data_IF_920760319938
#
_entry.id   IF_920760319938
#
_cell.length_a   1.000
_cell.length_b   1.000
_cell.length_c   1.000
_cell.angle_alpha   90.00
_cell.angle_beta   90.00
_cell.angle_gamma   90.00
#
_symmetry.space_group_name_H-M   'P 1'
#
loop_
_entity.id
_entity.type
_entity.pdbx_description
1 polymer ?
#
# COMPACT_ATOMS: atom_id res chain seq x y z
N UNK A 1 8.96 -13.52 16.34
CA UNK A 1 9.77 -12.95 15.14
C UNK A 1 10.17 -13.31 13.91
N UNK A 2 11.00 -14.47 13.92
CA UNK A 2 11.01 -15.16 12.05
C UNK A 2 10.11 -15.18 11.28
N UNK A 3 8.66 -15.80 12.13
CA UNK A 3 7.60 -15.82 11.35
C UNK A 3 6.84 -14.32 10.86
N UNK A 4 7.06 -13.06 11.59
CA UNK A 4 6.50 -11.97 11.28
C UNK A 4 7.64 -11.74 10.11
N UNK A 5 9.25 -11.58 9.71
CA UNK A 5 9.95 -11.69 9.23
C UNK A 5 9.35 -11.88 7.61
N UNK A 6 8.65 -13.30 8.24
CA UNK A 6 8.56 -14.14 6.55
C UNK A 6 7.31 -13.34 6.18
N UNK A 7 6.43 -13.07 7.02
CA UNK A 7 5.00 -12.91 6.79
C UNK A 7 5.53 -11.40 6.11
N UNK A 8 5.64 -10.64 7.07
CA UNK A 8 6.33 -9.05 6.08
C UNK A 8 7.43 -8.66 5.11
N UNK A 9 7.72 -10.32 4.74
CA UNK A 9 8.57 -10.16 3.36
C UNK A 9 9.73 -9.49 3.51
N UNK A 10 10.21 -9.44 4.65
CA UNK A 10 11.70 -8.87 5.14
C UNK A 10 12.36 -10.09 4.77
N UNK A 11 11.99 -11.76 5.00
CA UNK A 11 13.04 -12.07 4.14
C UNK A 11 12.23 -13.13 3.56
N UNK A 12 12.49 -13.25 2.31
CA UNK A 12 12.12 -14.45 1.43
C UNK A 12 12.07 -15.82 1.60
N UNK A 13 11.19 -16.41 1.72
CA UNK A 13 11.55 -18.06 2.09
C UNK A 13 12.29 -18.66 0.49
N UNK A 14 13.10 -19.55 0.55
CA UNK A 14 13.38 -20.38 -0.35
C UNK A 14 12.75 -21.08 -1.34
N UNK A 15 11.66 -21.74 -1.06
CA UNK A 15 10.26 -22.01 -1.87
C UNK A 15 9.06 -20.57 -2.06
N UNK A 16 8.78 -20.24 -2.91
CA UNK A 16 7.70 -19.54 -3.41
C UNK A 16 7.23 -20.31 -4.44
N UNK A 17 6.36 -21.89 -3.98
CA UNK A 17 5.17 -22.17 -4.69
C UNK A 17 3.93 -22.63 -3.93
N UNK A 18 2.99 -21.83 -3.13
CA UNK A 18 1.65 -21.53 -3.23
C UNK A 18 1.33 -22.24 -2.08
N UNK A 19 1.82 -23.36 -1.77
CA UNK A 19 1.65 -25.12 -1.16
C UNK A 19 1.97 -24.90 0.47
N UNK A 20 1.19 -24.54 1.16
CA UNK A 20 1.20 -25.07 2.64
C UNK A 20 2.11 -26.02 2.79
N UNK A 21 2.84 -26.60 3.13
CA UNK A 21 3.66 -27.99 4.00
C UNK A 21 4.87 -27.49 4.59
N UNK A 22 4.68 -27.41 6.06
CA UNK A 22 5.51 -28.23 7.28
C UNK A 22 6.23 -27.11 7.44
N UNK A 23 7.58 -27.62 8.51
CA UNK A 23 8.70 -27.01 8.76
C UNK A 23 9.67 -26.53 7.88
N UNK A 24 9.78 -27.10 7.14
CA UNK A 24 10.33 -26.52 5.70
C UNK A 24 10.13 -25.10 5.08
N UNK A 25 9.01 -25.13 4.75
CA UNK A 25 8.62 -23.45 4.40
C UNK A 25 8.96 -22.34 5.01
N UNK A 26 9.58 -22.50 6.21
CA UNK A 26 10.89 -21.06 6.87
C UNK A 26 12.51 -21.22 6.66
N UNK A 27 12.74 -22.36 5.82
CA UNK A 27 14.48 -22.01 5.18
C UNK A 27 14.33 -21.03 4.58
N UNK A 28 15.00 -20.13 5.21
CA UNK A 28 15.47 -18.53 4.56
C UNK A 28 17.02 -18.78 4.14
N UNK A 29 17.57 -18.29 2.53
CA UNK A 29 18.95 -17.80 2.65
C UNK A 29 19.68 -17.24 3.34
N UNK A 30 20.85 -17.53 3.61
CA UNK A 30 21.70 -16.70 4.44
C UNK A 30 22.00 -15.46 3.79
N UNK A 31 21.84 -15.58 2.40
CA UNK A 31 22.40 -14.09 1.71
C UNK A 31 21.43 -13.15 2.12
N UNK A 32 19.85 -13.74 2.40
CA UNK A 32 18.97 -12.69 2.39
C UNK A 32 18.98 -11.98 3.97
N UNK A 33 19.75 -12.83 4.95
CA UNK A 33 19.72 -12.47 6.69
C UNK A 33 20.96 -11.60 6.18
N UNK A 34 21.89 -11.35 6.02
CA UNK A 34 22.77 -10.56 5.44
C UNK A 34 22.67 -9.14 5.03
N UNK A 35 21.49 -9.47 3.74
CA UNK A 35 20.89 -8.48 3.27
C UNK A 35 20.20 -7.20 4.08
N UNK A 36 19.09 -8.51 5.07
CA UNK A 36 18.35 -7.65 6.13
C UNK A 36 19.33 -7.20 7.18
N UNK A 37 20.70 -7.47 7.56
CA UNK A 37 21.82 -6.93 8.49
C UNK A 37 22.15 -5.85 8.20
N UNK A 38 22.41 -5.78 6.79
CA UNK A 38 23.00 -4.79 6.14
C UNK A 38 22.21 -3.70 5.86
N UNK A 39 20.69 -3.83 5.67
CA UNK A 39 19.64 -2.56 5.83
C UNK A 39 19.88 -2.26 7.37
N UNK A 40 19.70 -2.82 8.45
CA UNK A 40 19.38 -2.61 9.67
C UNK A 40 20.26 -1.56 9.98
N UNK A 41 21.86 -1.87 9.60
CA UNK A 41 23.13 -1.10 9.92
C UNK A 41 22.82 0.39 9.08
N UNK A 42 21.84 0.30 7.91
CA UNK A 42 21.32 1.27 6.97
C UNK A 42 20.65 2.52 7.73
N UNK A 43 19.73 1.67 8.16
CA UNK A 43 18.05 2.33 9.01
C UNK A 43 18.47 2.53 10.25
N UNK A 44 19.46 1.94 11.00
CA UNK A 44 19.14 2.30 12.71
C UNK A 44 20.89 2.86 13.10
N UNK A 45 20.66 4.44 13.25
CA UNK A 45 21.72 4.45 13.91
C UNK A 45 22.50 4.03 15.10
N UNK A 46 23.93 3.63 15.58
CA UNK A 46 24.05 2.90 16.59
C UNK A 46 24.41 4.01 18.25
N UNK A 47 23.72 3.21 19.01
CA UNK A 47 23.95 4.10 20.11
C UNK A 47 24.35 3.55 21.43
N UNK A 48 25.29 4.04 22.20
CA UNK A 48 25.41 3.30 23.60
C UNK A 48 24.45 2.71 24.76
N UNK A 49 23.68 3.91 25.11
CA UNK A 49 22.71 3.34 25.72
C UNK A 49 21.13 4.16 25.40
N UNK A 50 20.35 3.25 25.37
CA UNK A 50 19.13 3.86 25.05
C UNK A 50 18.33 4.91 25.44
N UNK A 51 18.33 5.64 24.28
CA UNK A 51 17.69 7.02 24.39
C UNK A 51 15.83 7.32 24.69
N UNK A 52 15.89 7.92 26.21
CA UNK A 52 14.64 8.22 26.77
C UNK A 52 13.25 7.93 25.94
N UNK A 53 12.35 7.03 26.25
CA UNK A 53 11.61 7.02 25.69
C UNK A 53 11.20 5.76 24.54
N UNK A 54 12.64 5.16 24.22
CA UNK A 54 13.17 4.86 23.46
C UNK A 54 13.08 2.88 23.74
N UNK A 55 12.32 2.28 23.42
CA UNK A 55 12.16 0.47 23.77
C UNK A 55 12.67 -0.23 22.73
N UNK A 56 12.79 -1.46 23.18
CA UNK A 56 13.01 -2.70 22.30
C UNK A 56 11.41 -2.78 21.03
N UNK A 57 11.58 -3.58 20.10
CA UNK A 57 10.33 -3.68 19.47
C UNK A 57 9.51 -4.71 20.10
N UNK A 58 10.09 -5.49 21.32
CA UNK A 58 8.69 -6.35 21.70
C UNK A 58 8.03 -5.33 22.94
N UNK A 59 8.69 -4.42 23.67
CA UNK A 59 7.82 -3.42 24.92
C UNK A 59 7.72 -2.04 23.67
N UNK A 60 8.35 -1.86 22.50
CA UNK A 60 7.61 -0.64 21.85
C UNK A 60 6.21 -1.46 21.28
N UNK A 61 5.93 -2.38 20.36
CA UNK A 61 4.61 -2.61 20.04
C UNK A 61 3.87 -3.02 21.47
N UNK A 62 3.78 -3.41 22.26
CA UNK A 62 2.72 -3.50 23.86
C UNK A 62 2.68 -2.08 24.00
N UNK A 63 3.33 -1.08 23.93
CA UNK A 63 3.19 0.11 24.62
C UNK A 63 2.62 0.76 23.23
N UNK A 64 2.68 0.91 22.05
CA UNK A 64 2.02 1.10 20.87
C UNK A 64 0.57 0.72 20.71
N UNK A 65 0.61 -0.25 20.98
CA UNK A 65 -0.47 -1.56 20.51
C UNK A 65 -0.39 -1.94 19.41
N UNK A 66 0.39 -1.42 18.35
CA UNK A 66 0.79 -1.76 17.22
C UNK A 66 1.52 -3.28 17.23
N UNK A 67 1.02 -3.64 15.84
CA UNK A 67 1.65 -5.32 15.70
C UNK A 67 2.94 -5.33 15.29
N UNK A 68 4.32 -6.08 15.36
CA UNK A 68 5.27 -6.03 15.15
C UNK A 68 5.18 -6.13 13.48
N UNK A 69 4.47 -6.77 12.57
CA UNK A 69 4.43 -6.95 11.24
C UNK A 69 4.19 -5.62 10.55
N UNK A 70 3.40 -4.62 11.06
CA UNK A 70 3.72 -2.96 10.74
C UNK A 70 4.52 -2.54 11.06
N UNK A 71 5.39 -2.51 11.95
CA UNK A 71 6.58 -1.92 12.46
C UNK A 71 7.81 -1.98 12.38
N UNK A 72 7.99 -3.49 11.57
CA UNK A 72 9.47 -3.77 11.83
C UNK A 72 9.52 -3.17 9.78
N UNK A 73 8.08 -3.31 9.19
CA UNK A 73 8.58 -2.78 7.69
C UNK A 73 8.43 -0.83 7.83
N UNK A 74 7.94 -0.97 8.72
CA UNK A 74 7.82 0.81 8.82
C UNK A 74 9.47 1.37 8.85
N UNK A 75 10.23 0.21 10.23
CA UNK A 75 11.64 0.68 10.13
C UNK A 75 12.46 0.53 9.00
N UNK A 76 12.37 -0.27 8.16
CA UNK A 76 12.67 -0.93 7.21
C UNK A 76 12.48 0.08 5.65
N UNK A 77 11.67 0.64 5.73
CA UNK A 77 10.89 1.66 4.57
C UNK A 77 11.39 3.27 4.89
N UNK A 78 12.39 3.38 6.52
CA UNK A 78 12.33 4.70 7.07
C UNK A 78 11.15 5.79 7.24
N UNK A 79 10.07 4.85 7.55
CA UNK A 79 8.77 5.70 7.90
C UNK A 79 9.14 6.08 9.40
N UNK A 80 9.88 5.66 10.43
CA UNK A 80 9.91 6.03 11.42
C UNK A 80 11.58 7.03 11.63
N UNK A 81 11.15 7.98 12.15
CA UNK A 81 12.57 9.05 12.27
C UNK A 81 13.67 8.50 13.96
N UNK A 82 12.70 8.23 14.41
CA UNK A 82 13.43 7.70 16.01
C UNK A 82 13.57 6.05 16.36
N UNK A 83 14.76 5.98 14.75
CA UNK A 83 15.51 4.77 14.92
C UNK A 83 16.56 4.53 15.48
N UNK A 84 17.03 4.06 16.60
CA UNK A 84 18.48 3.47 17.43
C UNK A 84 18.95 1.82 17.50
N UNK A 85 20.18 2.10 17.05
CA UNK A 85 20.29 0.21 17.51
C UNK A 85 21.47 0.44 18.54
N UNK A 86 21.44 -0.40 19.71
CA UNK A 86 22.45 -0.72 20.95
C UNK A 86 23.49 -1.25 20.25
N UNK A 87 25.14 -0.68 20.11
CA UNK A 87 26.14 -1.25 19.66
C UNK A 87 26.44 -2.47 19.92
N UNK A 88 25.97 -2.50 22.12
CA UNK A 88 27.06 -4.29 22.14
C UNK A 88 25.26 -5.08 22.06
N UNK A 89 24.47 -4.70 21.61
CA UNK A 89 23.41 -6.08 21.35
C UNK A 89 23.43 -6.39 19.75
N UNK A 90 22.98 -7.71 19.26
CA UNK A 90 22.81 -7.73 18.16
C UNK A 90 21.87 -8.24 17.36
N UNK A 91 21.57 -7.97 15.98
CA UNK A 91 20.59 -8.42 15.61
C UNK A 91 19.12 -7.44 15.59
N UNK A 92 18.00 -7.56 15.33
CA UNK A 92 17.21 -7.07 15.31
C UNK A 92 16.31 -6.81 17.05
N UNK A 93 17.23 -7.29 18.23
CA UNK A 93 17.25 -7.28 19.55
C UNK A 93 18.02 -5.95 19.92
N UNK A 94 18.47 -5.61 19.26
CA UNK A 94 19.26 -4.22 18.99
C UNK A 94 18.50 -3.13 18.97
N UNK A 95 17.37 -3.47 18.29
CA UNK A 95 16.83 -2.29 17.73
C UNK A 95 15.82 -1.58 18.19
N UNK A 96 15.62 -0.37 18.07
CA UNK A 96 15.34 0.60 19.54
C UNK A 96 13.96 1.46 18.56
N UNK A 97 12.91 1.68 18.81
CA UNK A 97 12.16 2.50 18.74
C UNK A 97 11.33 3.25 19.66
N UNK A 98 10.77 3.90 19.00
CA UNK A 98 9.75 5.19 20.17
C UNK A 98 8.74 4.89 19.88
N UNK A 99 7.52 3.93 20.93
CA UNK A 99 5.97 3.66 20.83
C UNK A 99 5.15 5.14 20.42
N UNK A 100 5.84 6.32 21.08
CA UNK A 100 5.08 7.17 20.68
C UNK A 100 4.84 7.78 18.99
N UNK A 101 5.53 8.08 18.50
CA UNK A 101 5.98 8.30 17.40
C UNK A 101 4.98 6.89 16.55
N UNK A 102 5.57 5.55 16.74
CA UNK A 102 4.38 4.46 16.13
C UNK A 102 2.80 5.04 16.13
N UNK A 103 2.30 5.35 17.35
CA UNK A 103 1.54 5.28 17.70
C UNK A 103 0.82 6.12 16.72
N UNK A 104 1.49 7.31 16.61
CA UNK A 104 0.91 8.48 16.05
C UNK A 104 1.19 8.66 14.17
N UNK A 105 1.79 7.58 14.01
CA UNK A 105 2.01 6.80 12.32
C UNK A 105 1.26 5.69 11.87
N UNK A 106 0.67 5.43 13.28
CA UNK A 106 0.09 4.19 12.73
C UNK A 106 -0.78 3.79 11.12
N UNK A 107 -1.51 4.94 11.20
CA UNK A 107 -1.94 5.35 9.63
C UNK A 107 -0.70 5.03 8.56
N UNK A 108 -0.52 5.83 8.54
CA UNK A 108 0.96 6.07 7.47
C UNK A 108 1.62 4.27 7.23
N UNK A 109 1.72 3.59 8.37
CA UNK A 109 1.76 1.92 8.09
C UNK A 109 1.22 0.86 7.69
N UNK A 110 -0.14 1.62 7.07
CA UNK A 110 -1.21 0.86 6.25
C UNK A 110 -0.65 0.32 5.03
N UNK A 111 -0.29 -1.42 5.27
CA UNK A 111 0.23 -1.89 3.88
C UNK A 111 -0.45 -1.18 3.06
N UNK A 112 -1.41 -1.28 2.32
CA UNK A 112 -1.81 -0.62 1.12
C UNK A 112 -2.95 -1.39 0.95
N UNK A 113 -4.14 -0.68 0.16
CA UNK A 113 -5.47 -1.51 -0.22
C UNK A 113 -5.18 -2.55 -1.01
N UNK A 114 -5.95 -3.28 -0.76
CA UNK A 114 -5.58 -4.72 -1.90
C UNK A 114 -6.68 -4.62 -2.70
N UNK A 115 -6.37 -5.31 -4.15
CA UNK A 115 -7.11 -4.57 -5.04
C UNK A 115 -8.49 -5.05 -5.41
N UNK A 116 -8.94 -6.04 -4.77
CA UNK A 116 -10.68 -6.15 -4.92
C UNK A 116 -10.74 -4.72 -4.06
N UNK A 117 -10.43 -4.52 -2.91
CA UNK A 117 -11.16 -3.51 -1.75
C UNK A 117 -10.97 -1.70 -2.74
N UNK A 118 -10.19 -2.03 -3.34
CA UNK A 118 -9.55 -0.79 -4.16
C UNK A 118 -10.84 -0.34 -5.39
N UNK A 119 -10.85 -1.63 -6.42
CA UNK A 119 -12.05 -1.95 -7.31
C UNK A 119 -13.50 -1.48 -6.71
N UNK A 120 -13.60 -2.44 -5.84
CA UNK A 120 -14.92 -2.02 -4.70
C UNK A 120 -15.06 -0.45 -4.25
N UNK A 121 -14.19 0.16 -3.84
CA UNK A 121 -14.10 1.91 -3.85
C UNK A 121 -14.41 2.52 -4.78
N UNK A 122 -13.96 2.20 -6.31
CA UNK A 122 -13.73 2.75 -7.61
C UNK A 122 -15.14 2.47 -7.90
N UNK A 123 -15.91 1.44 -7.71
CA UNK A 123 -17.51 0.86 -8.10
C UNK A 123 -16.97 0.08 -9.53
N UNK A 124 -16.10 -0.35 -9.51
CA UNK A 124 -15.71 -1.47 -10.64
C UNK A 124 -15.69 -2.96 -10.44
N UNK A 125 -15.74 -3.72 -11.39
CA UNK A 125 -15.61 -5.39 -11.68
C UNK A 125 -13.66 -5.28 -11.68
N UNK A 126 -13.65 -6.68 -11.44
CA UNK A 126 -12.28 -6.89 -11.51
C UNK A 126 -11.40 -6.37 -12.78
N UNK A 127 -12.29 -6.96 -14.21
CA UNK A 127 -11.88 -7.08 -15.62
C UNK A 127 -11.86 -5.61 -15.91
N UNK A 128 -12.04 -4.29 -15.52
CA UNK A 128 -11.72 -2.97 -15.39
C UNK A 128 -10.89 -2.58 -14.43
N UNK A 129 -10.93 -3.63 -13.65
CA UNK A 129 -10.10 -2.93 -12.19
C UNK A 129 -8.46 -3.16 -12.53
N UNK A 130 -8.44 -4.91 -13.04
CA UNK A 130 -7.43 -5.08 -14.13
C UNK A 130 -6.65 -4.28 -15.27
N UNK A 131 -7.59 -3.54 -15.80
CA UNK A 131 -7.42 -2.72 -17.09
C UNK A 131 -6.58 -1.39 -16.52
N UNK A 132 -7.24 -1.10 -15.46
CA UNK A 132 -6.65 0.20 -14.88
C UNK A 132 -5.34 0.06 -14.16
N UNK A 133 -4.91 -0.99 -13.64
CA UNK A 133 -3.56 -1.04 -13.01
C UNK A 133 -2.66 -1.60 -14.03
N UNK A 134 -3.14 -2.24 -15.08
CA UNK A 134 -1.78 -2.61 -16.02
C UNK A 134 -1.65 -1.68 -16.79
N UNK A 135 -0.31 -1.60 -17.58
CA UNK A 135 0.33 -0.55 -18.26
C UNK A 135 -0.31 -0.14 -19.54
N UNK A 136 -1.68 -0.18 -20.17
CA UNK A 136 -2.04 0.03 -21.38
C UNK A 136 -2.08 1.57 -21.33
N UNK A 137 -2.21 2.19 -20.24
CA UNK A 137 -2.09 3.45 -20.36
C UNK A 137 -0.40 3.70 -19.52
N UNK A 138 0.19 4.19 -20.16
CA UNK A 138 1.46 4.61 -19.64
C UNK A 138 1.74 6.35 -18.89
N UNK A 139 1.91 6.13 -18.22
CA UNK A 139 1.96 5.63 -16.62
C UNK A 139 0.27 4.63 -16.41
N UNK A 140 -0.07 3.49 -15.79
CA UNK A 140 -1.36 3.47 -15.13
C UNK A 140 -1.97 3.85 -14.57
N UNK A 141 -3.78 4.21 -15.32
CA UNK A 141 -4.42 5.06 -14.35
C UNK A 141 -4.66 5.09 -12.77
N UNK A 142 -4.27 3.30 -12.44
CA UNK A 142 -4.19 3.26 -10.46
C UNK A 142 -2.90 2.57 -10.56
N UNK A 143 -1.78 3.17 -10.12
CA UNK A 143 -0.74 2.90 -9.74
C UNK A 143 -0.66 2.12 -8.61
N UNK A 144 -0.03 0.48 -8.76
CA UNK A 144 0.04 -0.26 -7.64
C UNK A 144 1.36 -0.58 -7.45
N UNK A 145 0.97 -0.60 -5.89
CA UNK A 145 2.50 -0.89 -5.19
C UNK A 145 2.57 -2.74 -4.94
N UNK A 146 3.95 -3.53 -5.19
CA UNK A 146 3.76 -4.46 -4.84
C UNK A 146 4.59 -4.59 -3.05
N UNK A 147 3.71 -5.27 -2.18
CA UNK A 147 4.24 -4.77 -1.18
C UNK A 147 4.89 -6.08 -0.74
N UNK A 148 6.11 -5.93 -0.05
CA UNK A 148 6.61 -7.01 0.64
C UNK A 148 6.23 -8.20 1.54
N UNK A 149 5.73 -9.48 1.13
CA UNK A 149 5.06 -10.58 1.99
C UNK A 149 3.55 -10.45 1.36
N UNK A 150 3.15 -9.67 0.61
CA UNK A 150 1.99 -9.91 -0.14
C UNK A 150 1.97 -10.67 -1.12
N UNK A 151 1.48 -11.92 -1.57
CA UNK A 151 0.67 -12.30 -2.82
C UNK A 151 0.35 -11.87 -4.18
N UNK A 152 -0.38 -10.62 -3.45
CA UNK A 152 -0.88 -10.00 -4.54
C UNK A 152 -0.88 -8.61 -4.17
N UNK A 153 -0.38 -7.47 -5.33
CA UNK A 153 0.15 -6.31 -4.99
C UNK A 153 -1.30 -5.64 -4.70
N UNK A 154 -0.78 -4.35 -3.92
CA UNK A 154 -1.72 -3.18 -3.55
C UNK A 154 -1.80 -2.06 -4.08
N UNK A 155 -2.93 -1.45 -3.76
CA UNK A 155 -2.88 0.05 -4.59
C UNK A 155 -2.79 1.08 -3.33
N UNK A 156 -2.22 2.03 -3.51
CA UNK A 156 -1.79 3.09 -2.68
C UNK A 156 -2.93 4.10 -2.40
N UNK A 157 -2.80 4.13 -0.98
CA UNK A 157 -4.24 5.30 -1.03
C UNK A 157 -4.26 6.61 -1.35
N UNK A 158 -3.12 6.77 -1.46
CA UNK A 158 -3.10 8.51 -2.63
C UNK A 158 -3.06 7.70 -3.90
N UNK A 159 -3.16 7.34 -4.57
CA UNK A 159 -3.35 6.70 -6.04
C UNK A 159 -4.72 6.69 -5.88
N UNK A 160 -5.84 6.29 -5.30
CA UNK A 160 -6.97 6.08 -4.85
C UNK A 160 -7.51 7.34 -4.98
N UNK A 161 -7.00 8.12 -4.27
CA UNK A 161 -7.72 9.76 -4.20
C UNK A 161 -7.40 10.51 -5.17
N UNK A 162 -6.03 10.16 -5.72
CA UNK A 162 -6.00 10.67 -7.30
C UNK A 162 -6.41 10.29 -8.54
N UNK A 163 -6.86 9.33 -8.08
CA UNK A 163 -7.97 8.59 -9.44
C UNK A 163 -9.06 9.30 -9.40
N UNK A 164 -9.96 9.24 -7.96
CA UNK A 164 -11.02 9.71 -7.49
C UNK A 164 -11.10 11.61 -7.63
N UNK A 165 -9.99 11.91 -7.81
CA UNK A 165 -10.20 13.65 -7.97
C UNK A 165 -9.80 13.85 -8.96
N UNK A 166 -9.21 12.88 -10.13
CA UNK A 166 -9.02 13.51 -11.48
C UNK A 166 -10.27 12.45 -12.50
N UNK A 167 -10.43 11.78 -12.23
CA UNK A 167 -11.34 10.60 -13.31
C UNK A 167 -12.73 10.32 -12.87
N UNK A 168 -13.53 10.26 -13.79
CA UNK A 168 -15.13 9.59 -13.00
C UNK A 168 -15.27 8.77 -14.27
N UNK A 169 -16.01 7.86 -13.88
CA UNK A 169 -17.05 7.06 -14.46
C UNK A 169 -18.45 7.00 -14.32
N UNK A 170 -18.96 6.68 -15.89
CA UNK A 170 -20.73 6.56 -14.99
C UNK A 170 -21.40 6.41 -14.34
N UNK A 171 -20.67 5.47 -13.77
CA UNK A 171 -21.56 4.81 -12.51
C UNK A 171 -20.80 5.63 -11.49
N UNK A 172 -19.46 6.15 -11.30
CA UNK A 172 -19.22 7.66 -10.03
C UNK A 172 -20.05 8.36 -9.97
N UNK A 173 -20.67 9.06 -11.36
CA UNK A 173 -21.12 10.47 -11.65
C UNK A 173 -22.56 9.68 -11.26
N UNK A 174 -23.21 8.68 -11.35
CA UNK A 174 -25.09 8.47 -10.87
C UNK A 174 -24.80 8.28 -9.47
N UNK A 175 -23.57 7.19 -8.48
CA UNK A 175 -23.49 7.54 -7.53
C UNK A 175 -23.59 9.31 -6.71
N UNK A 176 -22.64 9.96 -7.21
CA UNK A 176 -22.86 11.39 -7.01
C UNK A 176 -24.31 12.29 -7.24
N UNK A 177 -24.58 12.11 -8.33
CA UNK A 177 -25.91 13.24 -9.17
C UNK A 177 -27.14 12.25 -8.42
N UNK A 178 -27.18 11.39 -8.41
CA UNK A 178 -28.82 10.39 -8.48
C UNK A 178 -28.88 10.13 -9.69
N UNK A 179 -28.82 10.54 -10.90
CA UNK A 179 -29.09 10.79 -11.82
C UNK A 179 -29.12 9.24 -12.71
N UNK A 180 -30.14 8.80 -13.68
CA UNK A 180 -29.47 7.33 -14.20
C UNK A 180 -28.38 7.67 -15.28
N UNK A 181 -27.87 6.43 -15.49
CA UNK A 181 -26.65 6.51 -16.24
C UNK A 181 -27.02 7.06 -17.37
N UNK A 182 -28.43 6.29 -17.99
CA UNK A 182 -28.29 7.53 -19.56
C UNK A 182 -28.05 8.53 -19.65
N UNK A 183 -29.36 9.39 -18.54
CA UNK A 183 -29.13 10.99 -17.97
C UNK A 183 -27.95 11.57 -18.44
N UNK A 184 -27.26 10.58 -17.52
CA UNK A 184 -25.37 11.23 -17.43
C UNK A 184 -25.08 11.62 -19.14
N UNK A 185 -25.06 10.19 -19.61
CA UNK A 185 -24.71 9.90 -20.98
C UNK A 185 -25.31 11.04 -21.88
N UNK A 186 -26.54 11.50 -22.21
CA UNK A 186 -27.00 12.56 -22.90
C UNK A 186 -26.20 13.70 -22.64
N UNK A 187 -26.67 13.85 -20.67
CA UNK A 187 -25.92 15.57 -20.61
C UNK A 187 -24.46 15.61 -21.00
N UNK A 188 -23.64 14.91 -20.85
CA UNK A 188 -22.37 14.47 -21.34
C UNK A 188 -22.24 14.55 -23.02
N UNK A 189 -22.93 14.01 -23.52
CA UNK A 189 -22.58 14.00 -24.97
C UNK A 189 -23.34 15.81 -25.55
N UNK A 190 -24.53 16.14 -24.86
CA UNK A 190 -25.20 17.35 -25.04
C UNK A 190 -23.88 18.57 -24.75
N UNK A 191 -23.27 18.57 -23.56
CA UNK A 191 -21.95 19.44 -23.37
C UNK A 191 -20.58 19.07 -24.38
N UNK A 192 -20.89 18.19 -25.36
CA UNK A 192 -19.28 17.49 -26.16
C UNK A 192 -18.56 17.07 -25.64
N UNK A 193 -18.69 16.71 -23.87
CA UNK A 193 -17.81 16.03 -23.57
C UNK A 193 -16.98 14.70 -23.52
N UNK A 194 -16.03 14.68 -24.44
CA UNK A 194 -15.61 13.48 -24.56
C UNK A 194 -14.65 12.46 -23.30
N UNK A 195 -15.07 11.29 -23.29
CA UNK A 195 -14.00 10.36 -22.58
C UNK A 195 -12.58 10.27 -23.12
N UNK A 196 -11.83 10.63 -22.14
CA UNK A 196 -10.52 10.36 -21.91
C UNK A 196 -9.76 9.25 -22.50
N UNK A 197 -10.76 8.05 -22.26
CA UNK A 197 -10.51 6.52 -22.41
C UNK A 197 -11.74 5.79 -22.75
N UNK A 198 -11.51 5.36 -24.08
CA UNK A 198 -12.90 4.55 -24.45
C UNK A 198 -13.34 3.14 -23.68
N UNK A 199 -14.40 2.94 -23.50
CA UNK A 199 -14.93 1.51 -23.46
C UNK A 199 -14.41 0.62 -23.86
N UNK A 200 -13.96 0.60 -25.48
CA UNK A 200 -13.29 -0.49 -25.92
C UNK A 200 -11.64 -0.61 -25.34
N UNK A 201 -10.84 0.41 -24.98
CA UNK A 201 -9.48 0.17 -23.96
C UNK A 201 -9.77 -0.17 -22.77
N UNK A 202 -10.58 0.67 -21.69
CA UNK A 202 -10.84 0.08 -20.83
C UNK A 202 -11.68 -1.02 -19.91
N UNK A 203 -13.05 -1.01 -21.28
CA UNK A 203 -13.94 -1.73 -20.42
C UNK A 203 -15.04 -0.85 -19.89
N UNK A 204 -14.86 0.65 -19.91
CA UNK A 204 -15.77 1.89 -19.43
C UNK A 204 -15.06 2.80 -19.94
N UNK A 205 -16.03 3.84 -20.74
CA UNK A 205 -15.88 5.12 -20.41
C UNK A 205 -15.25 5.98 -19.30
N UNK A 206 -13.82 6.35 -19.37
CA UNK A 206 -13.24 7.25 -18.28
C UNK A 206 -13.43 8.44 -18.86
N UNK A 207 -14.05 9.66 -17.99
CA UNK A 207 -13.93 11.04 -18.06
C UNK A 207 -13.07 11.67 -16.95
N UNK A 208 -12.60 13.21 -17.38
CA UNK A 208 -11.66 13.55 -16.24
C UNK A 208 -13.30 14.75 -15.70
N UNK A 209 -12.91 14.59 -14.72
CA UNK A 209 -13.57 14.97 -13.44
C UNK A 209 -14.04 16.59 -13.78
N UNK A 210 -13.02 17.20 -13.72
CA UNK A 210 -13.37 18.69 -14.20
C UNK A 210 -14.41 18.99 -15.13
N UNK A 211 -14.10 18.16 -16.34
CA UNK A 211 -14.74 18.25 -17.44
C UNK A 211 -16.21 17.58 -17.34
N UNK A 212 -16.75 16.75 -17.02
CA UNK A 212 -17.95 15.88 -16.20
C UNK A 212 -18.80 16.91 -15.24
N UNK A 213 -18.21 17.93 -14.17
CA UNK A 213 -18.92 18.18 -13.34
C UNK A 213 -19.11 19.56 -13.31
N UNK A 214 -18.47 19.58 -14.92
CA UNK A 214 -19.29 21.72 -15.13
C UNK A 214 -20.60 21.03 -15.83
N UNK A 215 -20.99 19.84 -16.80
CA UNK A 215 -22.31 19.58 -16.64
C UNK A 215 -23.32 19.37 -15.73
N UNK A 216 -23.22 19.18 -14.65
CA UNK A 216 -24.16 18.83 -13.31
C UNK A 216 -24.25 20.11 -11.91
N UNK A 217 -23.37 21.20 -12.52
CA UNK A 217 -23.02 22.41 -11.71
C UNK A 217 -24.08 23.43 -12.20
N UNK A 218 -25.39 23.14 -11.83
CA UNK A 218 -26.49 24.41 -12.28
C UNK A 218 -26.60 25.18 -10.99
#
# INVERSE_FOLDING_TARGET
>A
MVKVLIDSGLLPPLHDTGAKYGKVSRAVDSNHIDTLFKRLLEVAAPVRVAPTGMYDLAKAAESSRVKLDMILPAVFRGQLDRVCRLEWKKGLEALLVDPVEIREREFEFQPGIPLQMAFEMLGVNDEIGERLISNRTSPPLLPTIQLFGHTEPCVDPSAIQNFLARWATVQMLHAEVGLSANAIQEMLAAAKVKPVYDRNLMGVDIYRRSDARGVFDV
#
